data_IF_163666766866
#
_entry.id   IF_163666766866
#
_cell.length_a   1.000
_cell.length_b   1.000
_cell.length_c   1.000
_cell.angle_alpha   90.00
_cell.angle_beta   90.00
_cell.angle_gamma   90.00
#
_symmetry.space_group_name_H-M   'P 1'
#
loop_
_entity.id
_entity.type
_entity.pdbx_description
1 polymer ?
#
# COMPACT_ATOMS: atom_id res chain seq x y z
N UNK A 1 15.03 -13.54 -13.99
CA UNK A 1 15.25 -11.87 -13.34
C UNK A 1 14.72 -12.25 -11.99
N UNK A 2 15.99 -11.73 -10.99
CA UNK A 2 15.80 -11.33 -9.56
C UNK A 2 15.34 -10.35 -9.39
N UNK A 3 14.49 -9.67 -8.51
CA UNK A 3 13.85 -8.56 -8.16
C UNK A 3 14.05 -8.45 -6.93
N UNK A 4 14.72 -6.71 -6.44
CA UNK A 4 14.86 -6.67 -5.02
C UNK A 4 14.10 -5.93 -4.62
N UNK A 5 13.28 -6.02 -4.08
CA UNK A 5 12.41 -4.63 -3.24
C UNK A 5 12.74 -3.85 -2.05
N UNK A 6 13.29 -2.47 -1.86
CA UNK A 6 13.57 -2.31 -0.84
C UNK A 6 12.34 -0.84 -0.17
N UNK A 7 11.88 -1.11 0.99
CA UNK A 7 10.92 -0.48 1.51
C UNK A 7 12.16 0.34 2.63
N UNK A 8 12.12 1.87 2.23
CA UNK A 8 12.53 2.72 3.39
C UNK A 8 11.64 3.31 4.13
N UNK A 9 11.37 3.54 5.25
CA UNK A 9 10.38 4.21 6.33
C UNK A 9 11.45 5.50 6.94
N UNK A 10 11.27 6.26 6.42
CA UNK A 10 12.14 7.67 7.55
C UNK A 10 11.84 8.18 8.92
N UNK A 11 11.72 7.34 9.91
CA UNK A 11 12.02 7.68 11.04
C UNK A 11 12.56 6.55 12.12
N UNK A 12 13.13 5.56 11.82
CA UNK A 12 13.61 4.27 12.16
C UNK A 12 14.33 3.14 11.07
N UNK A 13 15.46 3.35 11.04
CA UNK A 13 15.89 2.03 9.97
C UNK A 13 15.28 0.65 9.88
N UNK A 14 14.16 1.04 9.40
CA UNK A 14 13.34 -0.48 8.98
C UNK A 14 13.28 -0.70 7.55
N UNK A 15 14.12 -0.99 7.43
CA UNK A 15 14.37 -1.64 5.93
C UNK A 15 13.75 -3.19 5.64
N UNK A 16 12.27 -3.42 4.63
CA UNK A 16 11.67 -4.55 4.36
C UNK A 16 12.37 -4.61 3.38
N UNK A 17 13.35 -5.73 3.10
CA UNK A 17 13.41 -5.88 1.96
C UNK A 17 12.97 -7.18 1.23
N UNK A 18 12.11 -7.05 -0.08
CA UNK A 18 11.76 -8.61 -0.34
C UNK A 18 12.33 -9.04 -2.08
N UNK A 19 12.50 -10.32 -2.34
CA UNK A 19 12.97 -10.58 -3.12
C UNK A 19 11.75 -11.62 -4.01
N UNK A 20 11.30 -11.03 -5.14
CA UNK A 20 10.60 -11.88 -5.95
C UNK A 20 11.61 -12.44 -7.28
N UNK A 21 11.30 -13.57 -7.76
CA UNK A 21 11.94 -13.85 -9.04
C UNK A 21 10.55 -14.27 -10.20
N UNK A 22 10.84 -13.68 -11.56
CA UNK A 22 9.94 -13.85 -12.63
C UNK A 22 10.74 -13.98 -13.61
N UNK A 23 9.72 -13.95 -14.59
CA UNK A 23 10.67 -14.40 -15.67
C UNK A 23 10.21 -12.96 -16.75
N UNK A 24 11.09 -12.83 -17.87
CA UNK A 24 11.10 -11.08 -18.48
C UNK A 24 9.93 -11.26 -19.18
N UNK A 25 9.22 -10.48 -19.32
CA UNK A 25 7.88 -10.31 -20.18
C UNK A 25 6.43 -11.22 -18.79
N UNK A 26 6.77 -11.36 -18.08
CA UNK A 26 5.93 -12.00 -16.80
C UNK A 26 5.24 -10.77 -15.55
N UNK A 27 4.26 -10.68 -15.44
CA UNK A 27 4.51 -10.01 -14.18
C UNK A 27 4.58 -10.41 -12.64
N UNK A 28 4.73 -9.53 -12.10
CA UNK A 28 5.23 -10.41 -10.94
C UNK A 28 4.64 -9.28 -9.42
N UNK A 29 3.63 -10.02 -8.44
CA UNK A 29 2.73 -9.55 -7.73
C UNK A 29 3.29 -9.22 -6.06
N UNK A 30 3.61 -8.06 -5.65
CA UNK A 30 3.69 -8.61 -4.37
C UNK A 30 2.33 -7.55 -3.93
N UNK A 31 2.37 -7.93 -2.20
CA UNK A 31 1.61 -7.42 -1.36
C UNK A 31 1.45 -7.64 0.00
N UNK A 32 1.07 -6.87 0.70
CA UNK A 32 0.36 -6.80 2.08
C UNK A 32 -0.72 -7.07 2.02
N UNK A 33 -1.32 -7.89 2.91
CA UNK A 33 -2.61 -8.30 3.53
C UNK A 33 -2.90 -8.28 5.04
N UNK A 34 -3.70 -7.14 5.32
CA UNK A 34 -4.04 -7.02 6.93
C UNK A 34 -5.66 -7.39 6.55
N UNK A 35 -6.25 -8.50 7.81
CA UNK A 35 -7.53 -8.65 7.90
C UNK A 35 -7.65 -7.39 9.31
N UNK A 36 -8.96 -6.86 8.84
CA UNK A 36 -9.66 -5.46 9.58
C UNK A 36 -11.08 -6.22 10.17
N UNK A 37 -11.64 -5.71 11.17
CA UNK A 37 -13.11 -5.68 11.55
C UNK A 37 -13.59 -4.76 11.37
N UNK A 38 -14.67 -4.90 10.35
CA UNK A 38 -15.65 -4.12 9.86
C UNK A 38 -16.84 -4.40 10.65
N UNK A 39 -17.44 -3.48 11.31
CA UNK A 39 -18.69 -3.06 12.39
C UNK A 39 -19.71 -3.09 11.28
N UNK A 40 -21.01 -3.61 11.11
CA UNK A 40 -21.93 -3.45 10.41
C UNK A 40 -23.19 -3.30 11.31
N UNK A 41 -24.01 -2.02 11.69
CA UNK A 41 -25.11 -1.55 12.37
C UNK A 41 -26.08 -2.20 11.41
N UNK A 42 -27.31 -2.82 11.51
CA UNK A 42 -27.87 -2.83 11.10
C UNK A 42 -30.05 -3.08 11.39
N UNK A 43 -30.53 -1.86 11.40
CA UNK A 43 -31.87 -2.12 11.94
C UNK A 43 -32.59 -2.62 11.29
N UNK A 44 -33.34 -3.62 12.07
CA UNK A 44 -34.67 -4.53 12.02
C UNK A 44 -35.27 -3.89 12.48
N UNK A 45 -37.02 -4.19 11.46
CA UNK A 45 -38.09 -4.16 12.69
C UNK A 45 -38.46 -5.13 12.97
N UNK A 46 -38.61 -5.31 13.97
CA UNK A 46 -39.73 -6.31 14.81
C UNK A 46 -40.68 -6.35 15.04
N UNK A 47 -42.38 -6.35 14.64
CA UNK A 47 -43.47 -5.76 15.02
C UNK A 47 -43.20 -4.27 14.81
N UNK A 48 -43.53 -3.62 15.81
CA UNK A 48 -43.53 -2.07 15.77
C UNK A 48 -42.45 -1.43 16.80
N UNK A 49 -41.66 -2.82 16.91
CA UNK A 49 -39.99 -1.83 17.13
C UNK A 49 -38.91 -2.17 16.58
N UNK A 50 -38.03 -1.32 16.70
CA UNK A 50 -36.79 -1.48 15.62
C UNK A 50 -35.82 -2.38 16.80
N UNK A 51 -35.43 -2.94 16.20
CA UNK A 51 -34.38 -3.63 16.80
C UNK A 51 -33.02 -3.74 16.36
N UNK A 52 -31.94 -2.82 16.93
CA UNK A 52 -30.59 -2.65 16.33
C UNK A 52 -29.64 -4.10 16.29
N UNK A 53 -28.89 -4.37 15.18
CA UNK A 53 -28.26 -5.28 15.68
C UNK A 53 -26.94 -5.25 14.80
N UNK A 54 -25.58 -5.31 15.65
CA UNK A 54 -24.61 -5.31 15.66
C UNK A 54 -23.82 -6.24 15.12
N UNK A 55 -23.35 -6.77 14.04
CA UNK A 55 -22.19 -7.63 13.23
C UNK A 55 -20.95 -7.16 12.79
N UNK A 56 -19.90 -7.92 12.79
CA UNK A 56 -18.28 -7.75 12.68
C UNK A 56 -17.92 -8.63 11.73
N UNK A 57 -17.82 -7.60 10.84
CA UNK A 57 -17.17 -9.06 9.45
C UNK A 57 -15.51 -8.70 9.72
N UNK A 58 -15.00 -9.40 8.76
CA UNK A 58 -13.68 -9.38 8.59
C UNK A 58 -13.31 -9.54 7.41
N UNK A 59 -12.49 -8.17 6.78
CA UNK A 59 -12.69 -8.27 5.21
C UNK A 59 -10.69 -8.06 5.11
N UNK A 60 -10.28 -8.77 4.27
CA UNK A 60 -8.62 -8.40 4.09
C UNK A 60 -8.79 -7.41 3.08
N UNK A 61 -7.48 -6.55 3.93
CA UNK A 61 -7.25 -5.01 3.30
C UNK A 61 -5.85 -5.40 2.66
N UNK A 62 -5.79 -5.07 0.88
CA UNK A 62 -4.33 -5.16 0.36
C UNK A 62 -3.74 -3.58 -0.33
N UNK A 63 -2.64 -3.60 0.24
CA UNK A 63 -1.28 -2.79 -0.33
C UNK A 63 -0.44 -3.51 -0.75
N UNK A 64 -0.16 -3.03 -2.43
CA UNK A 64 0.74 -3.67 -3.06
C UNK A 64 1.01 -3.35 -4.46
N UNK A 65 2.03 -3.97 -5.36
CA UNK A 65 1.96 -3.38 -6.70
C UNK A 65 2.27 -4.57 -7.76
N UNK A 66 1.96 -4.53 -8.88
CA UNK A 66 2.49 -5.36 -9.92
C UNK A 66 3.57 -4.81 -10.66
N UNK A 67 4.29 -5.37 -11.04
CA UNK A 67 5.30 -5.17 -12.01
C UNK A 67 5.38 -6.28 -12.88
N UNK A 68 5.52 -5.32 -14.26
CA UNK A 68 5.30 -6.13 -15.33
C UNK A 68 7.25 -5.78 -16.24
N UNK A 69 8.15 -6.50 -16.07
CA UNK A 69 9.43 -5.93 -16.60
C UNK A 69 10.01 -6.03 -18.01
N UNK A 70 11.19 -5.67 -18.63
CA UNK A 70 10.75 -5.84 -19.81
C UNK A 70 12.26 -5.62 -20.01
N UNK A 71 13.56 -5.90 -20.69
CA UNK A 71 14.97 -5.97 -20.72
C UNK A 71 15.24 -5.47 -22.17
N UNK A 72 15.61 -4.46 -22.05
CA UNK A 72 16.43 -4.13 -23.34
C UNK A 72 18.14 -3.82 -23.09
N UNK A 73 19.18 -4.98 -23.03
CA UNK A 73 19.92 -4.57 -22.65
C UNK A 73 20.58 -4.53 -21.64
N UNK A 74 20.99 -3.85 -21.14
CA UNK A 74 21.21 -3.07 -19.81
C UNK A 74 20.23 -2.42 -19.10
N UNK A 75 19.22 -2.01 -19.77
CA UNK A 75 18.24 -1.26 -19.56
C UNK A 75 17.28 -2.33 -19.00
N UNK A 76 16.15 -1.69 -17.94
CA UNK A 76 14.77 -2.42 -17.85
C UNK A 76 13.87 -1.28 -18.25
N UNK A 77 12.89 -1.32 -18.51
CA UNK A 77 11.36 -1.28 -18.74
C UNK A 77 10.53 -1.74 -17.51
N UNK A 78 9.89 -0.97 -16.19
CA UNK A 78 8.83 -1.75 -15.64
C UNK A 78 8.03 -0.91 -15.64
N UNK A 79 7.02 -1.97 -16.15
CA UNK A 79 5.02 -1.07 -16.06
C UNK A 79 5.09 -1.80 -14.37
N UNK A 80 4.78 -0.11 -13.66
CA UNK A 80 4.11 -0.86 -12.06
C UNK A 80 2.43 -0.08 -12.13
N UNK A 81 2.15 -1.18 -11.44
CA UNK A 81 0.75 -1.30 -10.86
C UNK A 81 0.15 -0.80 -9.73
N UNK A 82 0.57 0.33 -9.11
CA UNK A 82 0.96 0.37 -7.15
C UNK A 82 -0.57 0.30 -7.03
N UNK A 83 -0.87 -0.54 -5.95
CA UNK A 83 -2.51 -0.20 -5.22
C UNK A 83 -2.87 -0.14 -3.78
N UNK A 84 -3.52 0.96 -2.93
CA UNK A 84 -3.12 0.84 -1.89
C UNK A 84 -4.82 0.83 -1.16
N UNK A 85 -5.04 -0.30 -0.08
CA UNK A 85 -6.13 0.05 0.23
C UNK A 85 -6.30 -0.11 1.53
N UNK A 86 -7.28 1.22 2.13
CA UNK A 86 -7.54 1.45 3.40
C UNK A 86 -8.56 1.70 4.01
N UNK A 87 -8.56 1.31 5.27
CA UNK A 87 -10.11 1.37 5.82
C UNK A 87 -10.37 2.96 6.31
N UNK A 88 -11.75 3.55 6.18
CA UNK A 88 -12.22 4.67 6.00
C UNK A 88 -13.55 5.23 6.02
N UNK A 89 -14.01 5.44 7.90
CA UNK A 89 -15.25 5.13 7.70
C UNK A 89 -16.26 3.82 7.84
N UNK A 90 -15.64 3.00 8.56
CA UNK A 90 -16.23 0.98 7.94
C UNK A 90 -16.29 0.96 6.53
N UNK A 91 -15.77 1.64 5.64
CA UNK A 91 -15.34 1.60 4.40
C UNK A 91 -14.19 1.19 3.76
N UNK A 92 -14.03 0.18 2.66
CA UNK A 92 -12.77 -0.02 2.21
C UNK A 92 -12.65 0.91 1.26
N UNK A 93 -11.66 2.02 0.69
CA UNK A 93 -11.05 2.71 -0.06
C UNK A 93 -10.29 2.19 -0.80
N UNK A 94 -9.82 1.72 -1.86
CA UNK A 94 -8.67 1.10 -2.36
C UNK A 94 -8.31 2.40 -3.75
N UNK A 95 -7.28 2.80 -3.71
CA UNK A 95 -6.29 3.62 -4.43
C UNK A 95 -5.61 3.17 -5.06
N UNK A 96 -5.54 2.99 -7.01
CA UNK A 96 -4.67 2.65 -7.85
C UNK A 96 -4.00 3.40 -8.55
N UNK A 97 -2.90 3.51 -9.51
CA UNK A 97 -1.73 3.90 -10.06
C UNK A 97 -0.94 3.26 -11.44
N UNK A 98 -1.01 3.82 -12.49
CA UNK A 98 -0.20 2.97 -13.18
C UNK A 98 1.32 3.90 -13.66
N UNK A 99 2.48 3.32 -13.78
CA UNK A 99 3.27 4.63 -14.69
C UNK A 99 4.32 3.65 -14.94
N UNK A 100 5.19 3.91 -15.59
CA UNK A 100 6.18 3.03 -16.47
C UNK A 100 7.49 3.92 -16.08
N UNK A 101 8.37 3.18 -15.73
CA UNK A 101 9.71 3.60 -15.09
C UNK A 101 11.14 3.42 -15.84
N UNK A 102 11.74 3.78 -16.51
CA UNK A 102 13.10 3.38 -16.72
C UNK A 102 14.11 3.18 -15.97
N UNK A 103 15.43 2.10 -16.18
CA UNK A 103 16.23 1.92 -15.46
C UNK A 103 17.30 1.10 -16.09
N UNK A 104 18.64 1.31 -15.21
CA UNK A 104 19.48 0.16 -15.46
C UNK A 104 19.37 -1.20 -15.09
N UNK A 105 19.74 -2.16 -15.21
CA UNK A 105 20.00 -3.55 -14.46
C UNK A 105 20.88 -3.27 -13.35
N UNK A 106 21.07 -3.98 -12.05
CA UNK A 106 21.60 -4.02 -11.00
C UNK A 106 21.56 -2.83 -10.02
N UNK A 107 20.91 -1.99 -10.70
CA UNK A 107 20.50 -0.40 -10.10
C UNK A 107 19.43 -0.56 -9.60
N UNK A 108 19.66 0.49 -8.19
CA UNK A 108 18.25 0.94 -7.63
C UNK A 108 17.33 1.88 -8.11
N UNK A 109 16.06 1.87 -8.25
CA UNK A 109 15.28 2.81 -8.93
C UNK A 109 14.53 2.97 -8.04
N UNK A 110 13.80 4.71 -8.01
CA UNK A 110 13.05 4.52 -6.63
C UNK A 110 11.43 4.95 -8.00
N UNK A 111 10.62 4.03 -6.86
CA UNK A 111 9.03 4.02 -7.99
C UNK A 111 7.87 5.11 -7.45
N UNK A 112 8.47 5.48 -6.68
CA UNK A 112 7.90 6.86 -5.34
C UNK A 112 7.75 7.17 -4.38
N UNK A 113 7.04 8.20 -3.99
CA UNK A 113 7.21 8.44 -2.23
C UNK A 113 5.70 8.04 -2.12
N UNK A 114 4.93 7.42 -1.30
CA UNK A 114 3.88 7.83 -0.46
C UNK A 114 3.95 8.92 0.98
N UNK A 115 3.25 9.70 0.39
CA UNK A 115 2.97 10.66 1.49
C UNK A 115 1.79 10.36 2.47
N UNK A 116 2.20 10.16 3.82
CA UNK A 116 0.58 9.69 4.34
C UNK A 116 1.05 11.16 5.58
N UNK A 117 -0.46 11.84 5.06
CA UNK A 117 -0.86 12.74 5.91
C UNK A 117 -1.79 12.35 7.11
N UNK A 118 -1.50 12.19 8.34
CA UNK A 118 -1.60 11.48 9.60
C UNK A 118 -2.77 13.03 10.22
N UNK A 119 -3.39 13.29 10.01
CA UNK A 119 -4.27 14.75 10.61
C UNK A 119 -5.09 13.88 11.32
N UNK A 120 -4.62 13.93 12.51
CA UNK A 120 -5.34 13.19 14.36
C UNK A 120 -6.32 14.74 14.42
N UNK A 121 -7.25 14.93 14.32
CA UNK A 121 -7.82 16.42 14.95
C UNK A 121 -8.33 15.56 16.16
N UNK A 122 -7.54 15.69 17.28
CA UNK A 122 -8.30 15.86 18.58
C UNK A 122 -8.96 16.67 19.32
N UNK A 123 -10.20 16.90 19.03
CA UNK A 123 -11.02 17.95 19.64
C UNK A 123 -11.10 17.68 20.72
N UNK A 124 -9.96 18.60 21.49
CA UNK A 124 -9.66 18.81 23.12
C UNK A 124 -10.00 19.96 23.39
N UNK A 125 -11.29 20.92 24.02
CA UNK A 125 -10.53 22.04 24.49
C UNK A 125 -9.65 22.60 25.49
N UNK A 126 -8.61 23.40 24.77
CA UNK A 126 -7.64 24.11 25.28
C UNK A 126 -6.07 23.35 25.24
N UNK A 127 -5.87 23.25 23.59
CA UNK A 127 -4.43 23.29 23.82
C UNK A 127 -3.94 23.11 21.77
N UNK A 128 -3.59 24.25 21.37
CA UNK A 128 -3.27 24.52 20.12
C UNK A 128 -1.58 23.40 19.70
N UNK A 129 -1.65 22.35 20.05
CA UNK A 129 -0.43 21.34 19.43
C UNK A 129 -0.67 21.06 17.85
N UNK A 130 -0.49 21.53 17.16
CA UNK A 130 -0.50 20.89 15.94
C UNK A 130 1.02 20.22 15.28
N UNK A 131 0.58 18.52 15.80
CA UNK A 131 1.86 18.06 15.21
C UNK A 131 1.49 17.36 14.57
N UNK A 132 1.43 18.16 13.22
CA UNK A 132 1.36 17.02 11.99
C UNK A 132 2.79 15.83 11.74
N UNK A 133 2.42 14.51 12.16
CA UNK A 133 3.71 14.03 11.83
C UNK A 133 3.37 13.34 10.23
N UNK A 134 3.90 14.07 9.51
CA UNK A 134 4.06 13.52 7.95
C UNK A 134 4.98 12.49 7.86
N UNK A 135 4.30 10.74 7.41
CA UNK A 135 5.78 9.53 7.65
C UNK A 135 5.57 9.95 5.83
N UNK A 136 6.99 10.08 5.06
CA UNK A 136 7.56 9.96 3.94
C UNK A 136 7.81 8.14 3.70
N UNK A 137 7.35 7.49 2.85
CA UNK A 137 7.35 6.46 2.71
C UNK A 137 8.35 5.92 1.47
N UNK A 138 9.08 6.31 0.40
CA UNK A 138 9.75 6.20 -1.06
C UNK A 138 9.93 3.96 -1.04
N UNK A 139 9.89 3.72 -1.81
CA UNK A 139 9.40 2.23 -2.39
C UNK A 139 11.05 2.26 -3.79
N UNK A 140 11.77 1.35 -3.73
CA UNK A 140 12.59 1.59 -4.29
C UNK A 140 12.69 -0.18 -5.08
N UNK A 141 13.13 -0.16 -6.30
CA UNK A 141 13.21 -2.05 -6.89
C UNK A 141 14.79 -1.64 -7.43
N UNK A 142 15.49 -3.30 -7.52
CA UNK A 142 16.18 -3.50 -8.07
C UNK A 142 16.04 -4.85 -9.23
N UNK A 143 16.10 -4.85 -10.54
CA UNK A 143 16.33 -5.77 -10.81
C UNK A 143 17.62 -6.16 -11.65
N UNK A 144 17.73 -7.78 -11.03
CA UNK A 144 19.27 -8.58 -11.47
C UNK A 144 18.70 -9.49 -12.66
N UNK A 145 19.89 -10.23 -13.41
CA UNK A 145 19.54 -10.74 -13.81
C UNK A 145 20.12 -11.91 -13.42
N UNK A 146 19.34 -13.34 -13.70
CA UNK A 146 20.03 -14.51 -13.18
C UNK A 146 20.62 -15.26 -13.98
#
# INVERSE_FOLDING_TARGET
LRGRLLHKKSELDEMDTQVITTLEGNPATIYFSQRVPLNEKRRVRNGSKFIELESTRFKDVRTGFIVLPHIRGDQVVLEISPQQSRVKNGKIETTGLNTVIKGQVGKWLELGGLSLNENEQSSGIASNNFSGRVQKRSIFVKVELQ
#
